data_IF_212844593838
#
_entry.id   IF_212844593838
#
_cell.length_a   1.000
_cell.length_b   1.000
_cell.length_c   1.000
_cell.angle_alpha   90.00
_cell.angle_beta   90.00
_cell.angle_gamma   90.00
#
_symmetry.space_group_name_H-M   'P 1'
#
loop_
_entity.id
_entity.type
_entity.pdbx_description
1 polymer ?
#
# COMPACT_ATOMS: atom_id res chain seq x y z
N UNK A 1 10.98 -24.32 -12.65
CA UNK A 1 11.74 -23.86 -11.11
C UNK A 1 11.00 -22.57 -10.54
N UNK A 2 10.56 -23.13 -9.35
CA UNK A 2 10.03 -22.00 -8.05
C UNK A 2 11.03 -21.50 -7.10
N UNK A 3 11.38 -19.94 -6.73
CA UNK A 3 11.74 -19.43 -5.94
C UNK A 3 10.69 -19.16 -4.97
N UNK A 4 10.95 -19.32 -3.88
CA UNK A 4 10.29 -18.55 -2.76
C UNK A 4 11.08 -18.10 -1.84
N UNK A 5 10.79 -16.59 -1.47
CA UNK A 5 11.68 -15.67 -0.69
C UNK A 5 10.85 -16.13 0.88
N UNK A 6 11.60 -16.14 1.82
CA UNK A 6 10.64 -16.29 3.45
C UNK A 6 11.12 -14.90 3.94
N UNK A 7 11.16 -14.11 4.93
CA UNK A 7 11.27 -12.77 5.52
C UNK A 7 10.35 -11.77 6.15
N UNK A 8 10.98 -11.21 6.35
CA UNK A 8 10.08 -9.79 6.32
C UNK A 8 10.64 -8.68 5.78
N UNK A 9 9.72 -8.41 4.91
CA UNK A 9 10.59 -6.89 3.87
C UNK A 9 9.67 -5.72 4.39
N UNK A 10 8.54 -5.95 5.83
CA UNK A 10 8.03 -4.98 6.15
C UNK A 10 7.97 -5.20 7.52
N UNK A 11 8.14 -4.00 8.19
CA UNK A 11 8.10 -3.89 9.80
C UNK A 11 6.80 -3.70 10.36
N UNK A 12 6.50 -3.77 11.52
CA UNK A 12 4.58 -3.83 11.58
C UNK A 12 4.63 -2.32 11.70
N UNK A 13 4.92 -1.56 11.51
CA UNK A 13 5.05 0.12 11.46
C UNK A 13 4.43 0.37 10.21
N UNK A 14 5.17 -0.36 9.12
CA UNK A 14 5.16 -0.04 7.54
C UNK A 14 3.52 -1.15 7.07
N UNK A 15 3.37 -2.38 7.59
CA UNK A 15 2.24 -3.04 7.63
C UNK A 15 0.66 -2.38 8.57
N UNK A 16 1.09 -1.58 9.45
CA UNK A 16 -0.18 -0.66 10.45
C UNK A 16 -0.67 0.90 9.48
N UNK A 17 0.32 0.89 8.09
CA UNK A 17 0.39 2.16 7.28
C UNK A 17 -0.70 1.60 6.46
N UNK A 18 -0.14 0.59 5.63
CA UNK A 18 -0.63 -0.15 4.72
C UNK A 18 -2.14 -0.31 4.71
N UNK A 19 -2.37 -1.27 6.12
CA UNK A 19 -3.97 -1.31 6.91
C UNK A 19 -4.41 0.22 6.71
N UNK A 20 -4.05 1.17 7.48
CA UNK A 20 -4.97 2.43 7.89
C UNK A 20 -5.01 2.97 6.12
N UNK A 21 -4.44 2.67 5.28
CA UNK A 21 -4.68 3.49 3.93
C UNK A 21 -5.93 2.47 3.36
N UNK A 22 -5.81 1.02 3.43
CA UNK A 22 -6.55 0.61 2.62
C UNK A 22 -8.04 0.24 3.44
N UNK A 23 -8.10 0.44 4.89
CA UNK A 23 -9.53 0.74 5.51
C UNK A 23 -9.94 2.24 5.60
N UNK A 24 -9.03 2.86 5.69
CA UNK A 24 -10.00 4.16 5.62
C UNK A 24 -10.03 4.90 4.49
N UNK A 25 -9.20 4.07 3.29
CA UNK A 25 -9.95 5.12 1.89
C UNK A 25 -11.69 4.37 1.39
N UNK A 26 -12.33 4.02 2.26
CA UNK A 26 -13.86 4.00 1.67
C UNK A 26 -14.42 5.33 2.32
N UNK A 27 -14.28 5.79 3.63
CA UNK A 27 -14.88 6.82 4.22
C UNK A 27 -14.36 8.23 4.00
N UNK A 28 -12.77 8.48 3.79
CA UNK A 28 -11.83 9.59 3.73
C UNK A 28 -10.93 9.04 2.78
N UNK A 29 -11.58 8.69 1.29
CA UNK A 29 -10.56 8.70 0.67
C UNK A 29 -11.05 8.68 -1.41
N UNK A 30 -10.19 7.98 -2.18
CA UNK A 30 -11.02 7.56 -3.49
C UNK A 30 -9.67 6.11 -3.56
N UNK A 31 -10.28 5.09 -4.09
CA UNK A 31 -9.78 3.95 -4.50
C UNK A 31 -10.21 3.50 -6.27
N UNK A 32 -8.99 4.06 -6.56
CA UNK A 32 -8.85 3.36 -7.86
C UNK A 32 -7.99 2.01 -8.55
N UNK A 33 -9.03 1.22 -9.61
CA UNK A 33 -8.10 0.10 -10.17
C UNK A 33 -8.51 0.29 -11.37
N UNK A 34 -6.89 0.57 -11.75
CA UNK A 34 -6.85 0.09 -13.64
C UNK A 34 -6.68 -0.83 -14.21
N UNK A 35 -7.52 -1.30 -14.38
CA UNK A 35 -7.24 -3.00 -14.46
C UNK A 35 -6.17 -2.74 -15.86
N UNK A 36 -6.26 -1.82 -16.74
CA UNK A 36 -5.77 -2.06 -18.08
C UNK A 36 -4.04 -1.83 -17.65
N UNK A 37 -3.86 -1.27 -16.86
CA UNK A 37 -2.45 -0.74 -16.53
C UNK A 37 -1.95 -1.72 -15.13
N UNK A 38 -2.79 -2.33 -14.82
CA UNK A 38 -2.96 -3.21 -13.59
C UNK A 38 -2.26 -2.29 -12.20
N UNK A 39 -2.78 -0.95 -12.44
CA UNK A 39 -2.53 -0.47 -10.83
C UNK A 39 -3.16 -0.21 -10.17
N UNK A 40 -2.85 -0.39 -8.49
CA UNK A 40 -4.50 0.38 -7.51
C UNK A 40 -3.62 1.97 -6.89
N UNK A 41 -4.47 2.61 -7.21
CA UNK A 41 -4.51 3.84 -7.04
C UNK A 41 -5.42 4.13 -5.72
N UNK A 42 -4.92 5.12 -4.37
CA UNK A 42 -5.27 5.38 -3.29
C UNK A 42 -5.11 6.78 -3.85
N UNK A 43 -6.40 7.79 -3.31
CA UNK A 43 -6.09 9.48 -3.24
C UNK A 43 -6.72 10.18 -1.90
N UNK A 44 -6.30 10.73 -1.26
CA UNK A 44 -7.03 10.88 0.13
C UNK A 44 -6.58 12.04 0.58
N UNK A 45 -7.00 13.05 1.54
CA UNK A 45 -6.35 14.20 1.97
C UNK A 45 -5.55 13.84 3.19
N UNK A 46 -3.94 14.56 3.38
CA UNK A 46 -3.13 14.69 4.79
C UNK A 46 -3.90 14.28 5.75
N UNK A 47 -4.82 15.15 6.08
CA UNK A 47 -5.07 14.98 7.13
C UNK A 47 -6.41 14.40 7.58
N UNK A 48 -6.70 13.47 6.69
CA UNK A 48 -7.48 12.17 6.43
C UNK A 48 -6.36 10.89 6.64
N UNK A 49 -5.77 11.32 6.55
CA UNK A 49 -4.39 9.61 6.46
C UNK A 49 -3.87 10.27 8.21
N UNK A 50 -3.54 11.37 8.42
CA UNK A 50 -3.59 11.48 9.45
C UNK A 50 -4.34 10.78 10.71
N UNK A 51 -5.41 11.64 10.53
CA UNK A 51 -6.93 11.48 11.65
C UNK A 51 -6.80 9.48 11.45
N UNK A 52 -6.98 9.10 10.50
CA UNK A 52 -7.37 7.41 10.36
C UNK A 52 -6.51 6.69 11.08
N UNK A 53 -4.75 6.70 11.14
CA UNK A 53 -4.05 6.09 11.27
C UNK A 53 -3.72 6.64 12.80
N UNK A 54 -3.88 8.26 13.44
CA UNK A 54 -3.94 8.15 15.25
C UNK A 54 -4.99 7.29 15.66
N UNK A 55 -6.28 7.32 15.07
CA UNK A 55 -7.35 6.30 15.03
C UNK A 55 -7.28 4.96 15.83
N UNK A 56 -6.36 4.88 14.48
CA UNK A 56 -6.09 3.12 14.64
C UNK A 56 -5.09 2.71 15.38
N UNK A 57 -4.02 3.62 15.30
CA UNK A 57 -3.06 3.30 16.26
C UNK A 57 -2.91 4.05 18.09
N UNK A 58 -3.89 4.44 18.09
CA UNK A 58 -4.00 4.90 19.30
C UNK A 58 -2.91 6.30 19.91
N UNK A 59 -2.37 6.74 19.17
CA UNK A 59 -0.97 7.48 19.17
C UNK A 59 -1.37 8.56 18.44
N UNK A 60 -1.08 10.18 18.36
CA UNK A 60 -0.75 10.94 17.49
C UNK A 60 0.24 11.05 16.83
N UNK A 61 0.17 11.35 15.69
CA UNK A 61 0.87 11.09 14.74
C UNK A 61 1.02 12.59 13.51
N UNK A 62 2.54 12.55 13.66
CA UNK A 62 2.74 14.21 12.49
C UNK A 62 2.39 13.52 11.20
N UNK A 63 1.76 14.12 9.98
CA UNK A 63 2.05 13.80 8.35
C UNK A 63 3.02 13.30 7.79
N UNK A 64 4.42 14.30 8.18
CA UNK A 64 5.46 13.92 7.80
C UNK A 64 6.08 12.49 8.44
N UNK A 65 6.30 11.99 9.25
CA UNK A 65 6.27 10.67 9.94
C UNK A 65 5.59 10.12 9.05
N UNK A 66 4.42 9.85 8.54
CA UNK A 66 3.31 8.85 7.57
C UNK A 66 4.34 9.05 6.35
N UNK A 67 4.88 9.80 6.15
CA UNK A 67 5.39 9.76 4.38
C UNK A 67 5.96 9.65 4.57
N UNK A 68 7.21 9.62 5.23
CA UNK A 68 8.70 8.99 5.48
C UNK A 68 8.57 7.46 5.74
N UNK A 69 7.21 7.09 6.30
CA UNK A 69 7.43 5.80 6.42
C UNK A 69 6.66 5.00 5.07
N UNK A 70 5.66 5.70 4.61
CA UNK A 70 5.38 5.76 3.02
C UNK A 70 6.51 5.12 1.54
N UNK A 71 7.68 6.39 2.20
CA UNK A 71 8.85 6.22 1.29
C UNK A 71 9.76 5.11 1.90
N UNK A 72 9.80 4.95 3.16
CA UNK A 72 10.46 3.43 3.57
C UNK A 72 9.99 2.41 2.56
N UNK A 73 8.39 1.97 2.64
CA UNK A 73 7.73 1.27 1.65
C UNK A 73 8.25 0.99 0.25
N UNK A 74 7.97 2.30 -0.31
CA UNK A 74 8.33 2.69 -1.79
C UNK A 74 9.95 1.59 -2.24
N UNK A 75 10.97 2.01 -1.22
CA UNK A 75 12.34 1.69 -1.37
C UNK A 75 12.39 0.34 -0.90
N UNK A 76 11.24 -0.39 0.26
CA UNK A 76 10.95 -1.70 0.00
C UNK A 76 11.09 -2.57 -0.94
N UNK A 77 12.04 -3.62 -1.24
CA UNK A 77 11.30 -4.36 -2.39
C UNK A 77 12.25 -5.33 -2.41
N UNK A 78 12.49 -6.17 -3.54
CA UNK A 78 13.40 -7.49 -3.69
C UNK A 78 13.71 -7.29 -5.55
N UNK A 79 15.07 -7.33 -5.54
CA UNK A 79 15.31 -7.86 -7.36
C UNK A 79 15.69 -8.92 -6.88
N UNK A 80 15.75 -9.61 -8.13
CA UNK A 80 16.01 -11.20 -8.13
C UNK A 80 16.73 -11.16 -10.03
N UNK A 81 18.39 -11.12 -9.84
CA UNK A 81 19.21 -11.20 -11.03
C UNK A 81 18.97 -12.51 -11.89
N UNK A 82 18.83 -12.64 -13.06
CA UNK A 82 19.08 -13.98 -13.60
C UNK A 82 20.28 -14.04 -13.86
N UNK A 83 21.22 -15.47 -14.03
CA UNK A 83 22.56 -15.29 -14.05
C UNK A 83 22.87 -15.46 -15.58
N UNK A 84 23.45 -15.04 -16.30
CA UNK A 84 23.25 -15.00 -17.80
C UNK A 84 22.75 -14.48 -18.72
N UNK A 85 21.76 -13.49 -18.18
CA UNK A 85 20.86 -12.83 -18.85
C UNK A 85 20.44 -11.52 -18.55
N UNK A 86 19.95 -10.49 -19.31
CA UNK A 86 19.74 -9.34 -18.99
C UNK A 86 18.05 -9.09 -17.71
N UNK A 87 17.54 -10.33 -17.76
CA UNK A 87 16.36 -10.03 -17.32
C UNK A 87 16.53 -9.73 -15.81
N UNK A 88 15.82 -9.20 -15.14
CA UNK A 88 15.58 -8.95 -14.06
C UNK A 88 14.19 -9.15 -13.35
N UNK A 89 13.54 -9.83 -12.30
CA UNK A 89 12.78 -9.67 -11.68
C UNK A 89 12.83 -8.83 -10.27
N UNK A 90 11.91 -7.97 -10.39
CA UNK A 90 11.77 -6.71 -9.14
C UNK A 90 9.87 -6.61 -8.52
N UNK A 91 10.13 -6.66 -7.12
CA UNK A 91 9.13 -6.38 -6.56
C UNK A 91 9.30 -5.65 -5.73
N UNK A 92 8.20 -4.56 -5.93
CA UNK A 92 8.20 -3.26 -4.43
C UNK A 92 6.76 -3.22 -4.62
N UNK A 93 6.49 -2.43 -3.73
CA UNK A 93 5.15 -2.17 -3.06
C UNK A 93 4.22 -1.24 -3.31
N UNK A 94 5.13 0.62 -3.15
CA UNK A 94 4.80 1.66 -3.71
C UNK A 94 5.47 2.19 -5.22
N UNK A 95 4.89 2.34 -5.81
CA UNK A 95 5.45 2.67 -7.56
C UNK A 95 5.89 4.53 -7.38
N UNK A 96 5.11 4.96 -6.58
CA UNK A 96 5.12 6.51 -6.47
C UNK A 96 3.76 7.54 -5.73
N UNK A 97 4.47 8.54 -5.20
CA UNK A 97 3.61 8.64 -3.98
C UNK A 97 3.95 10.36 -4.45
N UNK A 98 2.81 11.01 -4.68
CA UNK A 98 2.89 12.73 -4.44
C UNK A 98 2.02 13.36 -4.05
N UNK A 99 2.07 14.82 -4.03
CA UNK A 99 0.99 15.22 -3.69
C UNK A 99 0.17 16.19 -4.78
N UNK A 100 -1.13 16.00 -5.90
CA UNK A 100 -1.63 16.59 -6.08
C UNK A 100 -2.11 18.05 -6.76
N UNK A 101 -2.38 18.02 -4.81
CA UNK A 101 -2.74 19.47 -4.11
C UNK A 101 -2.23 19.77 -2.59
N UNK A 102 -2.08 20.74 -2.30
CA UNK A 102 -1.93 20.93 -0.75
C UNK A 102 -2.94 20.19 0.04
N UNK A 103 -3.75 19.39 -0.20
CA UNK A 103 -5.01 18.59 -0.16
C UNK A 103 -5.27 17.46 -0.35
N UNK A 104 -4.19 16.87 -1.12
CA UNK A 104 -4.77 15.23 -2.19
C UNK A 104 -3.34 14.96 -2.27
N UNK A 105 -3.03 13.73 -1.20
CA UNK A 105 -1.65 12.95 -2.07
C UNK A 105 -2.58 11.64 -2.65
N UNK A 106 -1.86 11.09 -3.38
CA UNK A 106 -1.98 10.32 -4.47
C UNK A 106 -0.78 9.12 -4.04
N UNK A 107 -1.56 7.72 -3.98
CA UNK A 107 0.00 6.84 -3.56
C UNK A 107 -0.53 5.88 -4.67
N UNK A 108 0.26 5.46 -5.98
CA UNK A 108 0.54 4.55 -6.94
C UNK A 108 0.82 3.06 -6.23
N UNK A 109 0.24 2.02 -5.90
CA UNK A 109 1.16 0.70 -5.43
C UNK A 109 1.56 0.16 -7.08
N UNK A 110 2.96 -0.22 -7.07
CA UNK A 110 3.32 -1.09 -8.22
C UNK A 110 2.61 -2.24 -8.69
N UNK A 111 2.73 -2.36 -10.03
CA UNK A 111 1.72 -3.67 -10.30
C UNK A 111 2.13 -4.93 -9.85
N UNK A 112 3.46 -5.54 -9.18
CA UNK A 112 3.34 -6.39 -9.01
C UNK A 112 2.57 -6.84 -7.73
N UNK A 113 2.75 -5.69 -6.76
CA UNK A 113 2.15 -5.40 -5.22
C UNK A 113 0.12 -5.52 -5.57
N UNK A 114 0.15 -4.90 -6.86
CA UNK A 114 -1.51 -4.75 -7.40
C UNK A 114 -1.82 -6.19 -7.49
N UNK A 115 -1.33 -7.16 -8.24
CA UNK A 115 -1.70 -8.33 -8.77
C UNK A 115 -1.43 -9.21 -7.37
N UNK A 116 -0.63 -9.11 -6.55
CA UNK A 116 -1.04 -9.55 -5.04
C UNK A 116 -1.90 -9.30 -4.50
N UNK A 117 -2.09 -7.90 -4.22
CA UNK A 117 -4.02 -7.82 -3.91
C UNK A 117 -5.04 -8.52 -4.26
N UNK A 118 -4.90 -8.78 -5.96
CA UNK A 118 -5.97 -9.04 -6.93
C UNK A 118 -5.47 -10.87 -6.23
N UNK A 119 -4.91 -11.16 -6.16
CA UNK A 119 -4.37 -13.01 -5.63
C UNK A 119 -5.32 -12.90 -4.72
N UNK A 120 -4.79 -12.05 -3.45
CA UNK A 120 -5.33 -11.99 -1.91
C UNK A 120 -6.85 -12.27 -1.71
N UNK A 121 -7.96 -11.84 -2.68
CA UNK A 121 -8.84 -11.33 -2.56
C UNK A 121 -9.50 -10.11 -1.97
N UNK A 122 -8.11 -8.98 -1.27
CA UNK A 122 -8.16 -7.93 -0.77
C UNK A 122 -8.74 -6.90 -2.07
N UNK A 123 -9.02 -7.07 -3.66
CA UNK A 123 -9.50 -6.10 -3.87
C UNK A 123 -10.77 -6.14 -4.46
N UNK A 124 -11.50 -7.30 -3.77
CA UNK A 124 -13.04 -7.87 -3.65
C UNK A 124 -13.12 -7.20 -2.22
N UNK A 125 -12.76 -6.00 -2.08
CA UNK A 125 -12.71 -4.81 -0.52
C UNK A 125 -14.48 -4.78 -0.18
N UNK A 126 -15.49 -5.44 -0.56
CA UNK A 126 -16.68 -5.44 -0.59
C UNK A 126 -16.91 -6.77 0.69
N UNK A 127 -16.32 -7.92 0.93
CA UNK A 127 -16.91 -8.66 1.90
C UNK A 127 -16.16 -8.67 2.71
N UNK A 128 -14.81 -8.18 3.74
CA UNK A 128 -13.65 -8.17 4.47
C UNK A 128 -14.30 -7.16 5.46
N UNK A 129 -15.23 -5.95 5.49
CA UNK A 129 -16.07 -5.83 6.36
C UNK A 129 -16.65 -6.40 6.91
N UNK A 130 -17.62 -7.64 6.52
CA UNK A 130 -18.38 -8.71 7.53
C UNK A 130 -18.07 -9.16 8.36
N UNK A 131 -16.91 -9.70 8.26
CA UNK A 131 -15.82 -10.58 9.46
C UNK A 131 -15.70 -10.56 10.35
N UNK A 132 -15.34 -9.02 10.55
CA UNK A 132 -14.60 -8.07 11.62
C UNK A 132 -16.06 -7.21 12.09
N UNK A 133 -17.16 -7.19 11.94
CA UNK A 133 -17.96 -6.54 12.31
C UNK A 133 -18.94 -7.93 13.00
N UNK A 134 -19.07 -9.33 13.13
CA UNK A 134 -19.34 -10.07 13.86
C UNK A 134 -18.69 -10.43 15.34
N UNK A 135 -18.21 -10.10 15.90
CA UNK A 135 -18.08 -10.00 17.28
C UNK A 135 -18.30 -9.84 18.46
#
# INVERSE_FOLDING_TARGET
>A
MKITITGRLLTQKHKDILECIFTSTKDNGTFNLYRDKAICQIIMSPYNLKKSYTSLSGNETKINWIYDKLTEISNCGVELYFKNTDEKFSFTFIDSIYQKSDKLIVINFSQAYTFFLAKTLLLEYKDYVKAITRI
#
